data_IF_712884411887
#
_entry.id   IF_712884411887
#
_cell.length_a   1.000
_cell.length_b   1.000
_cell.length_c   1.000
_cell.angle_alpha   90.00
_cell.angle_beta   90.00
_cell.angle_gamma   90.00
#
_symmetry.space_group_name_H-M   'P 1'
#
loop_
_entity.id
_entity.type
_entity.pdbx_description
1 polymer ?
#
# COMPACT_ATOMS: atom_id res chain seq x y z
N UNK A 1 80.20 35.10 5.35
CA UNK A 1 78.97 35.54 5.72
C UNK A 1 78.89 37.16 6.07
N UNK A 2 79.93 37.48 6.30
CA UNK A 2 79.77 39.30 6.30
C UNK A 2 78.92 40.00 5.09
N UNK A 3 79.32 40.03 3.80
CA UNK A 3 78.59 40.90 3.13
C UNK A 3 77.36 40.24 2.60
N UNK A 4 76.73 39.14 3.43
CA UNK A 4 75.32 38.55 2.88
C UNK A 4 74.10 39.30 3.77
N UNK A 5 74.92 39.97 4.90
CA UNK A 5 73.71 40.68 5.87
C UNK A 5 73.39 41.96 5.90
N UNK A 6 74.89 43.20 4.85
CA UNK A 6 74.93 44.28 4.81
C UNK A 6 73.69 44.59 3.33
N UNK A 7 73.22 44.03 2.58
CA UNK A 7 72.09 43.87 1.67
C UNK A 7 70.88 43.76 1.76
N UNK A 8 69.78 44.51 1.90
CA UNK A 8 68.22 43.83 2.64
C UNK A 8 67.48 43.11 1.36
N UNK A 9 68.05 43.43 0.27
CA UNK A 9 67.56 42.40 -0.98
C UNK A 9 68.11 40.90 -0.67
N UNK A 10 69.42 41.06 -0.31
CA UNK A 10 69.86 39.53 -0.45
C UNK A 10 68.71 38.59 0.49
N UNK A 11 68.65 39.04 1.92
CA UNK A 11 68.10 38.20 2.54
C UNK A 11 66.07 38.18 2.66
N UNK A 12 65.88 38.86 1.32
CA UNK A 12 64.74 38.69 0.97
C UNK A 12 64.68 37.93 0.21
N UNK A 13 66.01 37.72 -1.18
CA UNK A 13 65.52 36.65 -1.97
C UNK A 13 66.20 35.35 -1.24
N UNK A 14 66.80 35.14 -0.04
CA UNK A 14 66.86 33.48 0.44
C UNK A 14 65.85 33.39 0.83
N UNK A 15 64.67 34.26 1.56
CA UNK A 15 63.62 34.14 2.39
C UNK A 15 62.26 33.72 0.97
N UNK A 16 62.43 34.69 0.04
CA UNK A 16 61.88 34.22 -1.39
C UNK A 16 62.26 32.43 -2.26
N UNK A 17 63.17 32.20 -1.82
CA UNK A 17 64.19 31.11 -2.58
C UNK A 17 63.52 29.95 -1.02
N UNK A 18 63.51 30.37 0.15
CA UNK A 18 63.23 29.28 1.06
C UNK A 18 61.39 28.90 1.25
N UNK A 19 60.78 30.07 0.79
CA UNK A 19 59.39 29.59 0.43
C UNK A 19 58.75 28.86 -0.75
N UNK A 20 59.77 29.20 -1.75
CA UNK A 20 59.31 28.28 -3.08
C UNK A 20 59.97 27.24 -3.09
N UNK A 21 60.98 26.89 -2.06
CA UNK A 21 61.33 25.39 -1.73
C UNK A 21 60.39 24.93 -0.45
N UNK A 22 59.96 25.71 0.00
CA UNK A 22 58.75 25.03 1.15
C UNK A 22 57.11 24.99 0.78
N UNK A 23 57.08 25.70 -0.41
CA UNK A 23 56.05 25.55 -1.52
C UNK A 23 55.78 24.25 -2.54
N UNK A 24 57.39 24.19 -2.94
CA UNK A 24 57.81 23.11 -3.94
C UNK A 24 57.78 21.72 -3.06
N UNK A 25 58.25 21.52 -2.09
CA UNK A 25 58.01 20.39 -1.33
C UNK A 25 57.03 20.28 -0.63
N UNK A 26 55.80 21.27 -0.19
CA UNK A 26 54.20 20.48 0.10
C UNK A 26 53.70 20.33 -1.19
N UNK A 27 53.87 20.76 -2.15
CA UNK A 27 53.19 19.67 -3.29
C UNK A 27 53.91 19.48 -3.69
N UNK A 28 55.03 19.13 -3.69
CA UNK A 28 55.65 17.38 -4.14
C UNK A 28 55.03 16.09 -3.28
N UNK A 29 55.13 16.68 -1.73
CA UNK A 29 54.29 15.58 -0.31
C UNK A 29 53.09 15.72 -0.52
N UNK A 30 52.16 16.62 -1.00
CA UNK A 30 50.95 16.62 -0.96
C UNK A 30 50.13 15.06 -1.15
N UNK A 31 49.84 14.58 -0.30
CA UNK A 31 48.83 13.29 -0.68
C UNK A 31 47.98 13.31 -1.54
N UNK A 32 48.30 12.55 -2.88
CA UNK A 32 47.60 12.69 -4.25
C UNK A 32 46.24 12.18 -3.39
N UNK A 33 45.26 13.12 -3.84
CA UNK A 33 43.75 12.84 -3.89
C UNK A 33 43.47 11.45 -3.90
N UNK A 34 43.21 10.61 -2.41
CA UNK A 34 43.01 8.95 -2.46
C UNK A 34 41.49 9.55 -3.21
N UNK A 35 41.51 8.87 -4.51
CA UNK A 35 40.31 8.87 -5.32
C UNK A 35 39.32 8.45 -4.36
N UNK A 36 38.60 8.93 -3.35
CA UNK A 36 37.08 8.55 -3.09
C UNK A 36 36.33 7.58 -3.81
N UNK A 37 36.60 6.16 -3.62
CA UNK A 37 35.42 5.22 -4.59
C UNK A 37 34.11 6.24 -4.65
N UNK A 38 33.27 6.55 -5.74
CA UNK A 38 32.47 6.55 -5.99
C UNK A 38 31.52 6.27 -5.46
N UNK A 39 30.48 7.19 -4.33
CA UNK A 39 29.48 6.60 -3.77
C UNK A 39 28.75 5.78 -3.79
N UNK A 40 28.62 4.47 -3.95
CA UNK A 40 27.28 3.69 -4.30
C UNK A 40 26.15 3.89 -3.81
N UNK A 41 25.23 3.70 -4.55
CA UNK A 41 23.57 3.71 -4.29
C UNK A 41 23.61 3.56 -2.54
N UNK A 42 23.27 4.03 -2.06
CA UNK A 42 22.50 3.87 -0.33
C UNK A 42 21.37 3.51 -0.39
N UNK A 43 20.86 2.74 0.66
CA UNK A 43 19.92 2.38 1.09
C UNK A 43 19.63 3.52 2.63
N UNK A 44 18.52 4.22 2.02
CA UNK A 44 18.16 5.53 3.03
C UNK A 44 16.66 4.82 3.57
N UNK A 45 16.73 4.85 5.17
CA UNK A 45 15.09 5.11 5.63
C UNK A 45 14.19 5.87 5.06
N UNK A 46 13.11 5.52 5.12
CA UNK A 46 12.13 6.37 4.94
C UNK A 46 11.73 7.54 6.09
N UNK A 47 12.21 8.90 5.34
CA UNK A 47 12.12 10.39 6.37
C UNK A 47 10.93 10.96 6.87
N UNK A 48 9.65 10.34 6.20
CA UNK A 48 8.30 11.27 6.16
C UNK A 48 7.47 10.42 5.50
N UNK A 49 6.63 10.26 5.86
CA UNK A 49 5.35 9.49 5.24
C UNK A 49 3.79 10.23 5.58
N UNK A 50 3.18 10.11 4.56
CA UNK A 50 1.82 11.43 5.25
C UNK A 50 0.50 10.00 4.94
N UNK A 51 -0.59 9.59 5.24
CA UNK A 51 -1.77 8.90 4.99
C UNK A 51 -2.25 9.17 5.67
N UNK A 52 -3.65 8.71 4.78
CA UNK A 52 -5.36 9.34 5.13
C UNK A 52 -5.89 8.25 5.30
N UNK A 53 -7.38 8.49 6.09
CA UNK A 53 -7.64 7.40 6.40
C UNK A 53 -9.56 8.20 6.35
N UNK A 54 -9.91 7.22 4.93
CA UNK A 54 -10.90 8.34 4.10
C UNK A 54 -12.10 8.43 4.77
N UNK A 55 -12.45 7.90 6.05
CA UNK A 55 -13.97 8.28 6.24
C UNK A 55 -13.94 7.36 7.97
N UNK A 56 -12.92 7.60 8.88
CA UNK A 56 -13.05 7.04 9.67
C UNK A 56 -14.25 6.94 11.02
N UNK A 57 -14.90 7.93 10.54
CA UNK A 57 -16.42 8.26 11.62
C UNK A 57 -17.36 6.93 11.74
N UNK A 58 -16.68 6.69 12.97
CA UNK A 58 -17.25 5.70 14.25
C UNK A 58 -16.10 4.30 13.69
N UNK A 59 -15.47 4.34 12.86
CA UNK A 59 -14.47 3.07 12.79
C UNK A 59 -13.36 2.89 13.95
N UNK A 60 -12.84 2.05 14.00
CA UNK A 60 -11.50 2.07 14.91
C UNK A 60 -10.19 2.09 14.36
N UNK A 61 -9.25 2.80 14.37
CA UNK A 61 -8.01 3.23 13.41
C UNK A 61 -7.36 3.10 14.24
N UNK A 62 -6.42 2.37 13.49
CA UNK A 62 -5.31 1.33 14.38
C UNK A 62 -3.75 1.98 13.08
N UNK A 63 -2.78 2.79 14.42
CA UNK A 63 -1.65 3.01 13.41
C UNK A 63 -0.21 2.29 14.36
N UNK A 64 0.56 1.57 13.36
CA UNK A 64 1.75 1.08 14.09
C UNK A 64 2.99 1.26 12.94
N UNK A 65 4.24 2.14 13.71
CA UNK A 65 5.66 1.72 13.04
C UNK A 65 6.18 0.50 13.30
N UNK A 66 6.57 -0.27 12.46
CA UNK A 66 7.24 -1.95 13.07
C UNK A 66 8.61 -1.16 13.71
N UNK A 67 8.89 -2.29 14.53
CA UNK A 67 10.00 -1.92 15.53
C UNK A 67 11.51 -2.18 14.78
N UNK A 68 12.66 -1.73 15.05
CA UNK A 68 14.12 -1.17 14.26
C UNK A 68 14.51 -0.20 13.85
N UNK A 69 13.66 1.17 14.32
CA UNK A 69 13.76 2.62 13.76
C UNK A 69 14.89 3.29 14.82
N UNK A 70 16.12 4.08 14.39
CA UNK A 70 16.53 4.27 15.25
C UNK A 70 16.77 6.00 15.14
N UNK A 71 16.91 6.78 16.27
CA UNK A 71 16.72 8.03 16.39
C UNK A 71 15.59 8.67 17.02
N UNK A 72 15.44 10.17 16.66
CA UNK A 72 13.77 10.69 17.07
C UNK A 72 13.37 10.70 16.15
N UNK A 73 11.63 10.10 16.17
CA UNK A 73 10.81 10.36 15.05
C UNK A 73 9.70 10.50 15.81
N UNK A 74 8.40 11.01 15.21
CA UNK A 74 6.98 11.22 16.01
C UNK A 74 6.06 10.71 14.87
N UNK A 75 4.92 10.22 14.93
CA UNK A 75 3.57 9.97 14.16
C UNK A 75 2.75 10.52 15.00
N UNK A 76 2.00 11.66 14.31
CA UNK A 76 0.86 12.51 14.63
C UNK A 76 -0.29 12.06 14.17
N UNK A 77 -1.10 11.17 14.75
CA UNK A 77 -2.75 11.35 14.12
C UNK A 77 -4.13 12.28 14.49
N UNK A 78 -4.15 12.99 13.02
CA UNK A 78 -5.15 14.00 13.77
C UNK A 78 -6.11 14.25 12.86
N UNK A 79 -6.89 14.89 13.27
CA UNK A 79 -8.69 15.32 12.16
C UNK A 79 -8.24 16.68 11.69
N UNK A 80 -8.62 17.07 10.73
CA UNK A 80 -7.97 18.38 11.06
C UNK A 80 -7.02 18.94 11.36
N UNK A 81 -7.13 20.46 12.32
CA UNK A 81 -6.38 21.43 13.05
C UNK A 81 -6.10 19.99 14.48
N UNK A 82 -7.21 19.08 14.92
CA UNK A 82 -7.19 18.98 15.73
C UNK A 82 -6.03 17.32 16.07
N UNK A 83 -5.13 17.30 16.72
CA UNK A 83 -4.30 16.26 17.13
C UNK A 83 -5.24 15.43 18.51
N UNK A 84 -5.05 14.22 18.33
CA UNK A 84 -5.54 12.92 18.32
C UNK A 84 -4.98 11.60 19.36
N UNK A 85 -3.34 11.48 18.64
CA UNK A 85 -2.97 10.87 19.26
C UNK A 85 -1.19 11.34 19.14
N UNK A 86 -0.12 10.95 19.40
CA UNK A 86 1.05 11.53 19.06
C UNK A 86 2.25 9.97 19.75
N UNK A 87 3.04 9.39 18.44
CA UNK A 87 3.26 8.08 18.78
C UNK A 87 5.44 8.45 18.70
N UNK A 88 5.79 8.35 19.90
CA UNK A 88 7.47 8.36 19.58
C UNK A 88 8.12 7.67 19.45
N UNK A 89 7.42 6.12 19.70
CA UNK A 89 8.12 4.79 19.87
C UNK A 89 7.61 3.82 19.19
N UNK A 90 8.54 3.53 17.78
CA UNK A 90 8.61 2.15 17.13
C UNK A 90 8.34 0.67 17.98
N UNK A 91 7.37 -0.01 17.67
CA UNK A 91 7.09 -1.36 17.77
C UNK A 91 5.46 -0.92 18.68
N UNK A 92 5.35 0.08 18.88
CA UNK A 92 3.94 0.13 19.43
C UNK A 92 2.51 0.25 18.94
N UNK A 93 1.60 -0.43 19.14
CA UNK A 93 0.26 0.08 18.19
C UNK A 93 -0.43 1.10 19.02
N UNK A 94 -1.19 1.76 18.02
CA UNK A 94 -2.19 2.61 19.10
C UNK A 94 -3.31 2.18 17.76
N UNK A 95 -3.88 2.30 18.98
CA UNK A 95 -5.68 1.62 18.35
C UNK A 95 -6.75 2.42 19.19
N UNK A 96 -7.81 3.45 18.19
CA UNK A 96 -8.73 4.32 19.34
C UNK A 96 -10.04 3.81 17.94
N UNK A 97 -11.34 4.40 19.12
CA UNK A 97 -12.04 4.69 17.55
C UNK A 97 -12.50 5.86 17.52
N UNK A 98 -12.68 6.56 16.51
CA UNK A 98 -12.19 7.63 16.13
C UNK A 98 -13.52 8.63 16.56
N UNK A 99 -13.19 9.61 16.78
CA UNK A 99 -14.89 10.61 17.02
C UNK A 99 -15.99 10.58 16.23
N UNK A 100 -16.93 10.82 16.48
CA UNK A 100 -18.40 10.77 15.67
C UNK A 100 -18.89 11.20 14.76
N UNK A 101 -17.81 12.80 14.90
CA UNK A 101 -17.67 13.96 13.67
C UNK A 101 -16.31 13.80 13.44
N UNK A 102 -15.76 13.09 12.66
CA UNK A 102 -14.62 13.00 12.18
C UNK A 102 -15.17 13.48 10.82
N UNK A 103 -14.03 14.37 10.39
CA UNK A 103 -13.54 14.05 8.37
C UNK A 103 -12.73 12.97 8.06
N UNK A 104 -11.81 12.97 7.44
CA UNK A 104 -11.22 12.46 7.14
C UNK A 104 -9.59 12.44 7.87
N UNK A 105 -8.98 11.37 8.27
CA UNK A 105 -7.96 11.75 9.32
C UNK A 105 -6.35 11.23 8.98
N UNK A 106 -5.45 12.46 9.22
CA UNK A 106 -4.23 12.44 8.73
C UNK A 106 -3.05 11.72 9.56
N UNK A 107 -2.66 11.00 8.59
CA UNK A 107 -1.54 9.93 9.78
C UNK A 107 0.05 10.78 9.38
N UNK A 108 0.90 11.39 9.94
CA UNK A 108 1.69 11.97 9.49
C UNK A 108 3.33 11.35 10.58
N UNK A 109 3.92 10.99 9.52
CA UNK A 109 5.63 10.31 10.30
C UNK A 109 6.27 10.72 10.17
N UNK A 110 7.64 11.39 10.77
CA UNK A 110 8.92 11.67 10.95
C UNK A 110 9.93 10.94 11.21
N UNK A 111 11.24 10.65 10.92
CA UNK A 111 12.49 10.10 11.67
C UNK A 111 12.12 8.54 11.60
N UNK A 112 12.57 7.95 12.48
CA UNK A 112 12.52 6.78 13.27
C UNK A 112 11.30 5.83 12.92
N UNK A 113 10.06 6.89 12.88
CA UNK A 113 8.61 6.36 13.10
C UNK A 113 8.10 6.84 11.52
N UNK A 114 8.86 6.58 10.18
CA UNK A 114 8.09 7.05 9.42
C UNK A 114 8.88 5.78 8.62
N UNK A 115 9.87 5.22 8.38
CA UNK A 115 9.54 3.89 7.90
C UNK A 115 9.04 2.25 8.28
N UNK A 116 8.19 2.17 7.38
CA UNK A 116 7.07 1.25 7.51
C UNK A 116 6.26 1.45 8.30
N UNK A 117 5.71 3.04 8.22
CA UNK A 117 4.39 3.43 8.81
C UNK A 117 3.32 2.61 8.32
N UNK A 118 2.52 2.01 8.82
CA UNK A 118 1.41 1.81 8.57
C UNK A 118 -0.18 1.98 9.25
N UNK A 119 -1.07 2.41 9.08
CA UNK A 119 -2.50 2.75 9.65
C UNK A 119 -3.76 2.47 8.49
N UNK A 120 -4.80 2.20 9.36
CA UNK A 120 -5.86 1.52 8.56
C UNK A 120 -7.12 1.65 9.70
N UNK A 121 -8.05 1.68 9.13
CA UNK A 121 -9.41 2.06 9.64
C UNK A 121 -10.23 0.68 9.63
N UNK A 122 -11.19 0.46 10.22
CA UNK A 122 -11.68 -0.80 10.60
C UNK A 122 -13.02 -0.43 11.08
N UNK A 123 -14.14 -0.41 10.16
CA UNK A 123 -15.78 -0.15 10.95
C UNK A 123 -16.68 -1.63 11.10
N UNK A 124 -16.96 -1.74 11.84
CA UNK A 124 -18.28 -2.84 12.27
C UNK A 124 -19.44 -2.29 12.78
N UNK A 125 -20.63 -3.08 11.78
CA UNK A 125 -22.46 -2.49 12.06
C UNK A 125 -22.49 -3.93 11.85
N UNK A 126 -23.84 -4.49 12.61
CA UNK A 126 -24.52 -5.74 12.18
C UNK A 126 -26.02 -5.31 12.34
N UNK A 127 -26.25 -4.09 11.38
CA UNK A 127 -27.57 -3.47 11.34
C UNK A 127 -28.05 -2.35 10.21
N UNK A 128 -28.84 -2.05 9.97
CA UNK A 128 -28.57 -0.70 8.80
C UNK A 128 -27.90 -1.10 7.71
N UNK A 129 -28.40 0.15 6.96
CA UNK A 129 -27.83 -0.09 4.86
C UNK A 129 -26.03 -0.77 5.47
N UNK A 130 -24.93 0.15 6.15
CA UNK A 130 -24.10 0.17 6.38
C UNK A 130 -23.53 -1.48 7.18
N UNK A 131 -24.77 -3.01 6.90
CA UNK A 131 -24.60 -3.73 8.02
C UNK A 131 -22.87 -4.59 7.14
N UNK A 132 -21.89 -4.96 7.77
CA UNK A 132 -20.91 -4.95 7.95
C UNK A 132 -19.82 -5.51 8.25
N UNK A 133 -18.51 -6.05 8.07
CA UNK A 133 -17.37 -5.78 8.56
C UNK A 133 -16.65 -4.87 7.41
N UNK A 134 -16.07 -3.60 7.19
CA UNK A 134 -15.73 -2.80 6.47
C UNK A 134 -13.94 -2.42 6.87
N UNK A 135 -12.99 -2.36 6.02
CA UNK A 135 -11.42 -2.62 5.82
C UNK A 135 -11.29 -1.98 5.14
N UNK A 136 -9.59 -0.60 5.40
CA UNK A 136 -9.32 0.05 4.59
C UNK A 136 -7.82 0.32 4.65
N UNK A 137 -6.28 0.15 4.53
CA UNK A 137 -5.67 0.75 4.59
C UNK A 137 -5.66 2.51 4.86
N UNK A 138 -5.14 2.77 5.27
CA UNK A 138 -5.10 4.55 5.04
C UNK A 138 -4.09 5.15 4.06
N UNK A 139 -4.76 5.84 2.89
CA UNK A 139 -4.44 5.84 1.84
C UNK A 139 -2.83 7.21 1.65
N UNK A 140 -1.56 6.61 0.94
CA UNK A 140 -0.76 7.41 0.83
C UNK A 140 -1.28 8.25 -0.48
N UNK A 141 -1.18 9.67 -0.78
CA UNK A 141 -1.28 10.47 -1.72
C UNK A 141 -0.50 10.47 -2.65
N UNK A 142 -1.21 9.76 -3.81
CA UNK A 142 0.06 9.27 -4.62
C UNK A 142 -0.80 10.01 -6.20
N UNK A 143 -0.10 10.07 -7.59
CA UNK A 143 -0.39 10.37 -8.78
C UNK A 143 -1.55 10.10 -9.30
N UNK A 144 -1.14 8.04 -9.46
CA UNK A 144 -2.75 7.64 -10.00
C UNK A 144 -3.19 6.29 -9.04
N UNK A 145 -4.04 6.43 -8.74
CA UNK A 145 -4.81 5.23 -8.30
C UNK A 145 -5.60 4.87 -8.64
N UNK A 146 -5.47 3.24 -9.06
CA UNK A 146 -6.73 2.35 -9.31
C UNK A 146 -7.55 1.61 -8.38
N UNK A 147 -8.64 1.77 -8.64
CA UNK A 147 -10.01 0.91 -8.06
C UNK A 147 -10.44 0.21 -9.05
N UNK A 148 -10.86 -1.49 -8.37
CA UNK A 148 -11.80 -2.33 -8.99
C UNK A 148 -12.75 -2.77 -8.09
N UNK A 149 -14.31 -2.33 -8.49
CA UNK A 149 -14.84 -3.00 -7.83
C UNK A 149 -16.73 -3.02 -8.55
N UNK A 150 -17.99 -2.96 -7.80
CA UNK A 150 -19.12 -2.71 -8.23
C UNK A 150 -19.24 -1.95 -9.10
N UNK A 151 -20.13 -1.67 -9.69
CA UNK A 151 -20.57 -0.43 -10.48
C UNK A 151 -21.65 -0.06 -9.41
N UNK A 152 -22.04 1.48 -9.87
CA UNK A 152 -23.12 2.39 -9.00
C UNK A 152 -24.49 1.35 -9.72
N UNK A 153 -24.80 0.71 -10.23
CA UNK A 153 -26.06 -0.38 -10.58
C UNK A 153 -26.36 -1.11 -9.76
N UNK A 154 -25.03 -1.79 -9.30
CA UNK A 154 -24.68 -3.06 -8.24
C UNK A 154 -24.77 -2.33 -6.71
N UNK A 155 -24.36 -1.39 -6.59
CA UNK A 155 -23.88 -0.65 -5.15
C UNK A 155 -23.80 0.85 -5.17
N UNK A 156 -23.95 1.41 -4.21
CA UNK A 156 -23.74 2.53 -3.36
C UNK A 156 -22.27 3.13 -3.42
N UNK A 157 -21.58 3.60 -4.47
CA UNK A 157 -20.09 3.50 -4.47
C UNK A 157 -19.86 4.91 -4.34
N UNK A 158 -19.13 5.13 -3.12
CA UNK A 158 -18.63 6.37 -3.23
C UNK A 158 -17.32 7.02 -2.76
N UNK A 159 -16.24 7.72 -4.13
CA UNK A 159 -15.18 7.49 -3.67
C UNK A 159 -14.93 9.10 -3.27
N UNK A 160 -13.87 9.09 -2.10
CA UNK A 160 -13.10 9.95 -1.62
C UNK A 160 -12.31 10.20 -1.65
N UNK A 161 -11.46 11.90 -1.36
CA UNK A 161 -10.35 12.61 -2.37
C UNK A 161 -10.10 13.60 -1.22
N UNK A 162 -8.57 12.92 -0.98
CA UNK A 162 -7.91 13.81 0.11
C UNK A 162 -6.70 15.03 -0.51
N UNK A 163 -6.56 15.52 -0.98
CA UNK A 163 -5.44 16.58 -1.01
C UNK A 163 -4.57 16.80 0.52
N UNK A 164 -3.73 16.02 0.93
CA UNK A 164 -3.25 16.46 1.89
C UNK A 164 -1.77 17.37 1.84
N UNK A 165 -1.31 17.83 1.14
CA UNK A 165 -0.34 18.54 0.42
C UNK A 165 -0.70 19.69 0.88
N UNK A 166 0.33 21.53 0.95
CA UNK A 166 0.10 22.58 1.26
C UNK A 166 -0.08 23.21 -0.06
N UNK A 167 -0.26 22.46 -1.22
CA UNK A 167 -0.59 22.93 -2.54
C UNK A 167 -1.62 22.57 -2.98
N UNK A 168 -2.24 23.25 -4.18
CA UNK A 168 -3.35 22.67 -5.04
C UNK A 168 -3.13 21.31 -5.68
N UNK A 169 -4.02 21.00 -5.66
CA UNK A 169 -4.05 19.44 -6.78
C UNK A 169 -5.20 19.43 -7.30
N UNK A 170 -4.92 18.99 -8.91
CA UNK A 170 -5.89 18.92 -9.75
C UNK A 170 -6.26 17.43 -10.02
N UNK A 171 -6.90 17.07 -10.03
CA UNK A 171 -7.52 15.42 -10.39
C UNK A 171 -8.30 15.37 -11.36
N UNK A 172 -8.52 14.09 -12.05
CA UNK A 172 -9.28 13.11 -12.66
C UNK A 172 -9.85 11.99 -12.50
N UNK A 173 -10.90 11.85 -12.04
CA UNK A 173 -11.94 10.48 -12.93
C UNK A 173 -12.07 10.10 -13.84
N UNK A 174 -11.61 8.73 -13.86
CA UNK A 174 -11.61 8.10 -15.39
C UNK A 174 -12.73 6.93 -14.72
N UNK A 175 -13.66 6.87 -15.75
CA UNK A 175 -14.22 5.30 -14.94
C UNK A 175 -14.70 4.37 -16.10
N UNK A 176 -14.10 3.52 -16.30
CA UNK A 176 -14.11 2.30 -17.27
C UNK A 176 -15.16 1.00 -16.58
N UNK A 177 -15.99 0.94 -17.74
CA UNK A 177 -17.49 0.04 -17.47
C UNK A 177 -17.22 -1.25 -18.49
N UNK A 178 -17.88 -2.13 -18.37
CA UNK A 178 -17.72 -3.39 -18.93
C UNK A 178 -18.38 -3.09 -20.36
N UNK A 179 -18.84 -2.06 -20.56
CA UNK A 179 -19.08 -1.29 -22.28
C UNK A 179 -18.07 -0.34 -22.69
N UNK A 180 -16.91 -0.23 -22.01
CA UNK A 180 -15.68 0.79 -22.44
C UNK A 180 -15.89 1.65 -21.61
N UNK A 181 -14.82 2.51 -21.88
CA UNK A 181 -14.76 4.20 -20.87
C UNK A 181 -15.97 5.37 -20.58
N UNK A 182 -16.24 5.53 -19.72
CA UNK A 182 -17.56 6.22 -19.49
C UNK A 182 -17.75 7.61 -19.37
N UNK A 183 -17.26 8.33 -20.42
CA UNK A 183 -17.35 9.54 -20.54
C UNK A 183 -18.65 11.03 -19.83
N UNK A 184 -18.27 11.04 -18.91
CA UNK A 184 -19.04 11.94 -18.28
C UNK A 184 -19.21 13.46 -18.76
N UNK A 185 -20.21 14.20 -18.87
CA UNK A 185 -20.36 15.79 -19.30
C UNK A 185 -19.39 16.88 -18.51
N UNK A 186 -19.16 16.53 -17.47
CA UNK A 186 -17.77 17.50 -16.33
C UNK A 186 -16.38 16.62 -16.43
N UNK A 187 -16.27 15.77 -17.12
CA UNK A 187 -14.81 15.25 -17.28
C UNK A 187 -14.65 14.18 -15.84
N UNK A 188 -14.97 14.49 -14.86
CA UNK A 188 -14.77 14.02 -14.07
C UNK A 188 -13.10 14.61 -13.33
N UNK A 189 -12.88 16.16 -13.45
CA UNK A 189 -11.95 16.86 -13.07
C UNK A 189 -12.23 17.61 -11.92
N UNK A 190 -11.38 17.65 -10.78
CA UNK A 190 -11.52 18.31 -9.48
C UNK A 190 -10.37 19.36 -8.97
N UNK A 191 -10.55 20.34 -8.88
CA UNK A 191 -9.51 20.87 -8.13
C UNK A 191 -9.58 21.09 -6.77
N UNK A 192 -8.76 20.77 -6.50
CA UNK A 192 -8.85 20.61 -4.52
C UNK A 192 -7.35 21.28 -4.07
N UNK A 193 -8.06 22.29 -3.10
CA UNK A 193 -7.18 23.25 -2.36
C UNK A 193 -6.53 22.43 -0.99
N UNK A 194 -5.16 23.29 -0.66
CA UNK A 194 -4.71 22.50 0.51
C UNK A 194 -5.96 21.65 1.68
N UNK A 195 -5.43 20.81 2.21
CA UNK A 195 -5.87 20.40 3.12
C UNK A 195 -7.63 20.00 2.75
N UNK A 196 -8.50 20.09 1.46
CA UNK A 196 -9.36 19.76 1.47
C UNK A 196 -9.54 18.49 0.83
N UNK A 197 -10.62 18.14 1.48
CA UNK A 197 -11.46 16.42 1.40
C UNK A 197 -12.61 16.83 0.40
N UNK A 198 -12.89 16.10 -0.65
CA UNK A 198 -14.29 15.81 -1.30
C UNK A 198 -14.61 14.18 -1.55
N UNK A 199 -15.59 14.47 -1.34
CA UNK A 199 -16.74 12.65 -1.36
C UNK A 199 -17.45 12.93 -2.96
N UNK A 200 -17.14 12.26 -3.89
CA UNK A 200 -17.55 12.15 -5.25
C UNK A 200 -18.45 10.36 -5.32
N UNK A 201 -20.21 10.67 -5.23
CA UNK A 201 -20.18 9.75 -5.66
C UNK A 201 -20.25 9.10 -7.16
N UNK A 202 -19.90 7.90 -7.22
CA UNK A 202 -19.31 7.26 -8.60
C UNK A 202 -21.31 7.04 -9.78
N UNK A 203 -22.06 7.14 -8.99
CA UNK A 203 -23.60 7.20 -9.81
C UNK A 203 -23.95 8.13 -10.10
N UNK A 204 -23.12 9.41 -9.24
CA UNK A 204 -23.60 11.06 -10.37
C UNK A 204 -22.36 11.07 -11.62
N UNK A 205 -21.26 9.94 -11.87
CA UNK A 205 -20.59 10.34 -13.03
C UNK A 205 -21.13 9.16 -13.99
N UNK A 206 -21.13 8.07 -13.82
CA UNK A 206 -21.70 6.94 -14.44
C UNK A 206 -22.82 5.82 -13.89
N UNK A 207 -24.11 6.57 -13.91
CA UNK A 207 -25.31 5.76 -13.65
C UNK A 207 -25.52 4.77 -13.21
N UNK A 208 -24.96 4.04 -14.96
CA UNK A 208 -25.31 2.89 -15.22
C UNK A 208 -24.38 1.44 -15.09
N UNK A 209 -23.13 1.44 -14.88
CA UNK A 209 -22.25 0.31 -14.90
C UNK A 209 -22.91 -0.55 -13.42
N UNK A 210 -22.95 -1.69 -14.57
CA UNK A 210 -22.43 -2.90 -13.38
C UNK A 210 -21.79 -3.42 -12.42
N UNK A 211 -20.42 -3.16 -13.15
CA UNK A 211 -19.34 -3.38 -12.75
C UNK A 211 -18.29 -2.05 -13.31
N UNK A 212 -16.75 -1.69 -12.56
CA UNK A 212 -16.46 -0.82 -12.90
C UNK A 212 -15.02 -0.55 -12.44
N UNK A 213 -13.73 -0.25 -13.17
CA UNK A 213 -12.52 0.39 -12.31
C UNK A 213 -12.40 1.61 -12.72
N UNK A 214 -11.58 2.53 -11.50
CA UNK A 214 -11.87 3.77 -11.54
C UNK A 214 -10.48 4.04 -11.57
N UNK A 215 -9.69 4.86 -12.44
CA UNK A 215 -8.43 5.70 -12.38
C UNK A 215 -8.60 7.27 -11.83
N UNK A 216 -8.44 7.58 -10.48
CA UNK A 216 -7.72 8.72 -9.97
C UNK A 216 -6.65 8.93 -10.45
N UNK A 217 -6.14 9.96 -11.66
CA UNK A 217 -5.21 10.33 -12.23
C UNK A 217 -5.26 12.20 -11.69
N UNK A 218 -4.00 12.28 -11.59
CA UNK A 218 -3.94 13.45 -11.21
C UNK A 218 -2.94 14.52 -12.24
N UNK A 219 -3.19 15.19 -13.07
CA UNK A 219 -2.29 16.27 -13.67
C UNK A 219 -1.74 17.41 -13.25
N UNK A 220 -1.69 17.93 -11.96
CA UNK A 220 -0.99 18.65 -10.90
C UNK A 220 -1.20 18.34 -9.22
N UNK A 221 -0.03 18.16 -8.65
CA UNK A 221 -0.17 17.53 -6.96
C UNK A 221 -0.25 16.04 -7.28
N UNK A 222 -0.68 15.51 -5.90
CA UNK A 222 -1.25 14.64 -5.47
C UNK A 222 -2.28 14.35 -4.77
N UNK A 223 -3.20 12.95 -4.66
CA UNK A 223 -4.25 13.13 -3.85
C UNK A 223 -4.15 11.70 -3.33
N UNK A 224 -4.71 11.25 -2.07
CA UNK A 224 -5.13 10.41 -1.73
C UNK A 224 -6.90 10.12 -1.88
N UNK A 225 -6.68 8.84 -2.62
CA UNK A 225 -8.11 8.48 -3.27
C UNK A 225 -8.53 7.19 -2.74
N UNK A 226 -9.72 6.64 -2.31
CA UNK A 226 -10.02 5.40 -2.18
C UNK A 226 -11.87 5.22 -1.73
N UNK A 227 -12.44 4.20 -2.19
CA UNK A 227 -13.93 4.39 -2.61
C UNK A 227 -14.44 2.97 -2.21
N UNK A 228 -15.70 3.33 -1.54
CA UNK A 228 -16.35 2.22 -0.31
C UNK A 228 -17.56 1.88 -1.56
N UNK A 229 -17.95 0.73 -1.02
CA UNK A 229 -19.09 0.37 -1.67
C UNK A 229 -19.90 -0.19 -0.68
N UNK A 230 -21.30 -0.05 -1.10
CA UNK A 230 -22.81 -0.15 0.07
C UNK A 230 -23.47 -0.87 -1.06
N UNK A 231 -23.31 -2.47 -0.84
CA UNK A 231 -23.53 -3.59 -1.57
C UNK A 231 -25.42 -2.93 -2.02
N UNK A 232 -26.19 -3.18 -3.09
CA UNK A 232 -27.73 -2.85 -3.08
C UNK A 232 -28.27 -4.10 -2.11
N UNK A 233 -29.74 -4.14 -1.57
CA UNK A 233 -30.17 -5.34 -1.24
C UNK A 233 -29.69 -5.50 0.02
N UNK A 234 -29.00 -4.82 0.72
CA UNK A 234 -27.99 -5.09 1.77
C UNK A 234 -27.36 -6.19 2.22
N UNK A 235 -26.51 -6.33 0.95
CA UNK A 235 -25.40 -7.62 0.32
C UNK A 235 -24.32 -7.34 1.34
N UNK A 236 -24.13 -6.04 2.64
CA UNK A 236 -22.66 -5.50 2.89
C UNK A 236 -22.12 -4.42 2.49
N UNK A 237 -21.11 -4.06 3.24
CA UNK A 237 -20.55 -3.16 2.89
C UNK A 237 -19.18 -3.57 2.95
N UNK A 238 -18.05 -2.89 1.99
CA UNK A 238 -16.41 -3.06 2.10
C UNK A 238 -15.75 -1.73 1.24
N UNK A 239 -14.59 -1.16 1.78
CA UNK A 239 -13.61 -0.38 0.72
C UNK A 239 -13.36 -1.43 -0.38
N UNK A 240 -13.10 -0.47 -1.41
CA UNK A 240 -12.07 -1.15 -2.37
C UNK A 240 -10.70 -0.84 -2.12
N UNK A 241 -9.90 -1.83 -2.11
CA UNK A 241 -8.42 -1.75 -2.05
C UNK A 241 -7.76 -1.26 -3.05
N UNK A 242 -6.77 -0.54 -3.03
CA UNK A 242 -6.02 0.51 -4.07
C UNK A 242 -5.13 -0.52 -4.92
N UNK A 243 -5.57 -1.33 -5.79
CA UNK A 243 -5.07 -2.08 -6.99
C UNK A 243 -3.38 -1.70 -7.25
N UNK A 244 -2.66 -2.58 -7.35
CA UNK A 244 -1.07 -2.29 -7.96
C UNK A 244 -1.06 -1.59 -9.79
N UNK A 245 -0.59 -0.98 -9.81
CA UNK A 245 -0.33 -0.49 -11.34
C UNK A 245 -0.96 -1.03 -12.70
N UNK A 246 -1.71 -0.91 -13.38
CA UNK A 246 -1.53 -1.39 -14.94
C UNK A 246 -0.30 -2.17 -15.45
N UNK A 247 -0.04 -3.67 -15.09
CA UNK A 247 0.73 -4.70 -15.83
C UNK A 247 0.63 -5.83 -16.54
N UNK A 248 1.42 -6.64 -16.94
CA UNK A 248 1.02 -7.53 -18.15
C UNK A 248 1.02 -8.77 -17.01
N UNK A 249 1.25 -8.91 -16.30
CA UNK A 249 1.47 -10.27 -15.12
C UNK A 249 0.80 -9.30 -13.85
N UNK A 250 0.03 -9.90 -13.40
CA UNK A 250 -1.26 -9.16 -11.75
C UNK A 250 -1.03 -10.51 -10.88
N UNK A 251 -1.23 -10.33 -10.20
CA UNK A 251 -1.33 -11.13 -8.45
C UNK A 251 -2.62 -10.57 -7.91
N UNK A 252 -3.60 -11.12 -7.63
CA UNK A 252 -4.50 -10.54 -6.74
C UNK A 252 -4.86 -12.07 -5.73
N UNK A 253 -4.24 -11.14 -4.42
CA UNK A 253 -4.10 -12.47 -3.35
C UNK A 253 -5.49 -12.29 -2.08
N UNK A 254 -5.04 -12.63 -1.27
CA UNK A 254 -6.32 -13.00 0.05
C UNK A 254 -7.27 -13.32 -0.51
N UNK A 255 -7.37 -14.07 -1.33
CA UNK A 255 -9.06 -14.88 -1.57
C UNK A 255 -9.09 -15.67 -0.59
N UNK A 256 -10.51 -15.59 0.35
CA UNK A 256 -10.23 -16.66 1.68
C UNK A 256 -11.27 -17.65 0.31
N UNK A 257 -10.73 -18.95 1.72
CA UNK A 257 -11.81 -20.03 1.33
C UNK A 257 -13.34 -20.07 1.83
N UNK A 258 -13.97 -21.00 1.39
CA UNK A 258 -15.17 -21.37 2.18
C UNK A 258 -16.55 -21.34 1.24
N UNK A 259 -17.47 -21.05 1.32
CA UNK A 259 -18.69 -21.37 0.71
C UNK A 259 -18.79 -19.34 0.14
N UNK A 260 -19.68 -19.55 -0.85
CA UNK A 260 -20.36 -17.70 -1.47
C UNK A 260 -19.55 -17.68 -2.97
N UNK A 261 -19.90 -16.38 -3.36
CA UNK A 261 -19.27 -16.09 -4.79
C UNK A 261 -17.66 -15.53 -4.62
N UNK A 262 -17.05 -16.00 -5.95
CA UNK A 262 -15.78 -14.94 -6.13
C UNK A 262 -16.32 -14.86 -7.60
N UNK A 263 -16.06 -13.45 -7.47
CA UNK A 263 -16.44 -12.56 -9.49
C UNK A 263 -14.81 -11.54 -9.26
N UNK A 264 -14.08 -12.05 -10.01
CA UNK A 264 -12.72 -11.66 -10.91
C UNK A 264 -13.53 -10.46 -12.02
N UNK A 265 -13.13 -9.47 -11.64
CA UNK A 265 -13.16 -8.18 -12.47
C UNK A 265 -11.84 -7.77 -12.81
N UNK A 266 -11.79 -7.98 -14.46
CA UNK A 266 -10.31 -7.22 -15.13
C UNK A 266 -10.51 -6.08 -15.80
N UNK A 267 -9.78 -4.72 -15.30
CA UNK A 267 -9.97 -4.14 -16.89
C UNK A 267 -8.71 -3.80 -17.82
N UNK A 268 -9.11 -3.65 -18.78
CA UNK A 268 -7.93 -3.54 -20.04
C UNK A 268 -7.60 -2.07 -20.17
N UNK A 269 -6.64 -1.45 -19.75
CA UNK A 269 -6.39 0.28 -20.47
C UNK A 269 -5.71 0.14 -21.64
N UNK A 270 -5.61 -1.21 -22.30
CA UNK A 270 -5.31 -0.80 -23.93
C UNK A 270 -6.20 -0.24 -24.97
N UNK A 271 -6.57 0.14 -25.75
CA UNK A 271 -7.05 0.34 -26.82
C UNK A 271 -7.47 -0.93 -28.06
N UNK A 272 -6.81 -2.14 -28.00
CA UNK A 272 -7.10 -3.06 -27.94
C UNK A 272 -7.82 -4.38 -27.18
N UNK A 273 -8.54 -5.65 -27.41
CA UNK A 273 -8.94 -6.63 -27.15
C UNK A 273 -7.70 -7.40 -26.40
N UNK A 274 -7.92 -7.48 -25.59
CA UNK A 274 -7.09 -7.92 -24.34
C UNK A 274 -7.24 -9.53 -23.84
N UNK A 275 -6.31 -10.54 -23.98
CA UNK A 275 -6.81 -12.15 -23.96
C UNK A 275 -5.97 -12.31 -22.25
N UNK A 276 -6.94 -12.78 -21.34
CA UNK A 276 -6.12 -12.68 -19.58
C UNK A 276 -6.40 -14.26 -19.25
N UNK A 277 -5.21 -14.51 -19.63
CA UNK A 277 -4.92 -16.37 -18.95
C UNK A 277 -5.21 -15.90 -17.11
N UNK A 278 -5.78 -17.40 -16.78
CA UNK A 278 -6.22 -16.87 -14.99
C UNK A 278 -5.76 -18.22 -15.02
N UNK A 279 -4.84 -18.31 -13.55
CA UNK A 279 -4.43 -19.65 -12.90
C UNK A 279 -4.52 -19.13 -11.33
N UNK A 280 -5.13 -20.42 -10.73
CA UNK A 280 -5.34 -19.82 -9.18
C UNK A 280 -3.92 -21.00 -9.08
N UNK A 281 -3.86 -19.91 -7.78
CA UNK A 281 -3.14 -20.36 -6.70
C UNK A 281 -3.70 -21.29 -5.19
N UNK A 282 -3.59 -22.53 -4.94
CA UNK A 282 -4.13 -22.86 -3.64
C UNK A 282 -3.06 -23.34 -3.23
N UNK A 283 -3.17 -23.73 -2.11
CA UNK A 283 -2.42 -24.60 -1.03
C UNK A 283 -1.94 -26.44 -1.38
N UNK A 284 -2.65 -26.73 -2.40
CA UNK A 284 -2.66 -28.03 -3.34
C UNK A 284 -1.80 -27.80 -4.25
N UNK A 285 -1.86 -26.76 -5.33
CA UNK A 285 -0.87 -26.43 -6.43
C UNK A 285 -1.54 -25.01 -6.63
N UNK A 286 -0.96 -25.21 -8.07
CA UNK A 286 -1.54 -24.54 -9.27
C UNK A 286 -2.80 -25.41 -9.85
N UNK A 287 -3.93 -24.35 -9.66
CA UNK A 287 -5.20 -25.04 -10.00
C UNK A 287 -5.42 -24.57 -11.86
N UNK A 288 -5.42 -25.00 -12.97
CA UNK A 288 -6.27 -24.70 -13.99
C UNK A 288 -7.67 -24.74 -14.10
N UNK A 289 -8.51 -23.09 -13.76
CA UNK A 289 -9.95 -23.17 -13.67
C UNK A 289 -10.00 -23.83 -15.61
N UNK A 290 -10.95 -25.27 -15.08
CA UNK A 290 -11.18 -25.99 -15.63
C UNK A 290 -12.15 -24.57 -16.98
N UNK A 291 -12.38 -24.64 -18.10
CA UNK A 291 -13.24 -24.29 -19.34
C UNK A 291 -13.37 -22.78 -18.60
N UNK A 292 -12.50 -21.94 -17.57
CA UNK A 292 -12.08 -20.46 -17.13
C UNK A 292 -10.84 -20.07 -16.84
N UNK A 293 -10.05 -20.77 -17.69
CA UNK A 293 -8.62 -20.23 -17.91
C UNK A 293 -8.29 -19.49 -18.47
N UNK A 294 -9.47 -18.65 -19.53
CA UNK A 294 -9.08 -17.19 -20.40
C UNK A 294 -10.20 -16.62 -19.77
N UNK A 295 -10.34 -15.12 -20.08
CA UNK A 295 -11.21 -14.05 -20.06
C UNK A 295 -10.47 -12.90 -21.12
N UNK A 296 -11.86 -12.74 -22.10
CA UNK A 296 -11.36 -11.81 -22.97
C UNK A 296 -11.53 -10.47 -22.48
N UNK A 297 -11.66 -9.19 -22.78
CA UNK A 297 -11.40 -8.26 -21.95
C UNK A 297 -11.45 -7.11 -22.95
N UNK A 298 -12.22 -6.47 -23.40
CA UNK A 298 -12.82 -5.88 -24.56
C UNK A 298 -11.77 -4.71 -24.28
N UNK A 299 -11.80 -3.43 -25.23
CA UNK A 299 -10.79 -2.43 -25.45
C UNK A 299 -10.95 -1.17 -24.72
N UNK A 300 -10.51 -0.84 -23.51
CA UNK A 300 -10.87 0.06 -22.49
C UNK A 300 -12.21 -0.41 -21.82
N UNK A 301 -12.28 -1.59 -21.14
CA UNK A 301 -13.33 -1.98 -20.24
C UNK A 301 -12.99 -2.82 -19.21
N UNK A 302 -14.14 -3.18 -18.84
CA UNK A 302 -13.96 -4.50 -17.70
C UNK A 302 -14.77 -5.90 -18.05
N UNK A 303 -13.92 -6.82 -17.99
CA UNK A 303 -14.80 -7.97 -17.79
C UNK A 303 -14.63 -8.50 -16.49
N UNK A 304 -15.93 -9.58 -16.39
CA UNK A 304 -15.96 -10.44 -15.24
C UNK A 304 -16.01 -11.78 -15.43
N UNK A 305 -15.49 -12.68 -14.72
CA UNK A 305 -15.35 -14.27 -14.36
C UNK A 305 -15.84 -14.48 -13.20
N UNK A 306 -17.06 -15.43 -13.27
CA UNK A 306 -16.98 -15.99 -12.15
C UNK A 306 -16.82 -17.29 -11.37
N UNK A 307 -15.60 -17.19 -10.26
CA UNK A 307 -14.88 -17.99 -9.64
C UNK A 307 -14.90 -18.79 -8.68
N UNK A 308 -16.64 -18.81 -8.34
CA UNK A 308 -17.21 -19.62 -7.00
C UNK A 308 -17.14 -21.18 -7.54
N UNK A 309 -17.35 -21.61 -8.87
CA UNK A 309 -17.02 -23.09 -9.12
C UNK A 309 -15.18 -23.56 -9.53
N UNK A 310 -14.81 -23.32 -8.26
CA UNK A 310 -12.77 -23.97 -8.69
C UNK A 310 -11.96 -23.22 -7.39
N UNK A 311 -12.54 -22.07 -6.78
CA UNK A 311 -11.63 -21.30 -6.10
C UNK A 311 -12.41 -21.27 -4.45
N UNK A 312 -13.59 -21.35 -4.76
CA UNK A 312 -14.44 -20.93 -3.19
C UNK A 312 -14.22 -22.06 -2.25
N UNK A 313 -13.67 -23.42 -2.47
CA UNK A 313 -13.52 -23.58 -1.31
C UNK A 313 -12.40 -23.94 -0.54
N UNK A 314 -11.44 -23.13 -1.45
CA UNK A 314 -9.88 -22.69 -0.24
C UNK A 314 -9.15 -21.67 -0.68
N UNK A 315 -8.56 -20.83 0.61
CA UNK A 315 -7.65 -19.75 0.41
C UNK A 315 -7.05 -20.11 -1.10
N UNK A 316 -6.80 -18.59 -1.92
CA UNK A 316 -6.05 -19.01 -2.69
C UNK A 316 -5.86 -17.70 -2.75
N UNK A 317 -5.57 -17.37 -4.32
CA UNK A 317 -4.53 -16.32 -5.34
C UNK A 317 -4.51 -16.34 -6.81
N UNK A 318 -4.87 -15.74 -7.23
CA UNK A 318 -4.73 -15.75 -8.72
C UNK A 318 -3.54 -14.84 -9.44
N UNK A 319 -3.05 -15.64 -10.17
CA UNK A 319 -2.01 -15.21 -11.44
C UNK A 319 -2.93 -14.74 -12.75
N UNK A 320 -2.60 -13.59 -12.92
CA UNK A 320 -3.21 -13.14 -14.50
C UNK A 320 -2.06 -13.24 -15.49
N UNK A 321 -1.97 -13.29 -16.21
CA UNK A 321 -0.78 -13.08 -17.65
C UNK A 321 -2.22 -12.78 -18.82
N UNK A 322 -1.13 -11.55 -19.26
CA UNK A 322 -2.11 -10.95 -20.63
C UNK A 322 -0.18 -10.52 -21.47
N UNK A 323 -0.98 -9.96 -22.81
CA UNK A 323 -0.21 -9.35 -23.84
C UNK A 323 -0.41 -7.63 -23.77
N UNK A 324 -1.25 -7.10 -23.11
CA UNK A 324 -1.42 -6.07 -23.00
C UNK A 324 -1.59 -5.35 -21.20
N UNK A 325 -1.33 -3.79 -20.83
CA UNK A 325 -1.30 -4.20 -19.28
C UNK A 325 -2.88 -4.49 -19.04
N UNK A 326 -3.20 -4.74 -17.76
CA UNK A 326 -4.19 -5.01 -17.07
C UNK A 326 -4.71 -4.77 -15.48
N UNK A 327 -5.67 -3.84 -15.53
CA UNK A 327 -5.55 -3.88 -13.56
C UNK A 327 -6.62 -4.87 -13.22
N UNK A 328 -6.50 -5.70 -12.07
CA UNK A 328 -7.45 -6.52 -11.70
C UNK A 328 -8.30 -6.59 -9.52
N UNK A 329 -9.12 -7.00 -9.63
CA UNK A 329 -9.97 -6.58 -8.93
C UNK A 329 -10.79 -7.83 -8.18
N UNK A 330 -11.17 -8.41 -6.93
CA UNK A 330 -12.03 -9.77 -6.79
C UNK A 330 -12.49 -9.38 -5.89
N UNK A 331 -14.43 -9.70 -6.15
CA UNK A 331 -15.40 -9.48 -5.13
C UNK A 331 -15.63 -10.99 -4.50
N UNK A 332 -15.49 -10.37 -3.13
CA UNK A 332 -16.04 -11.78 -2.26
C UNK A 332 -17.39 -11.36 -1.79
N UNK A 333 -18.24 -13.11 -1.90
CA UNK A 333 -19.88 -12.59 -1.31
C UNK A 333 -19.65 -13.83 -0.29
N UNK A 334 -19.74 -13.94 0.99
CA UNK A 334 -19.80 -14.52 1.80
C UNK A 334 -21.24 -15.28 1.90
N UNK A 335 -21.00 -16.01 3.36
CA UNK A 335 -22.47 -17.27 3.11
C UNK A 335 -23.25 -16.36 4.23
N UNK A 336 -24.22 -17.43 4.28
CA UNK A 336 -25.61 -16.96 5.70
C UNK A 336 -26.68 -16.37 4.76
N UNK A 337 -27.82 -15.88 5.60
CA UNK A 337 -29.10 -15.28 5.37
C UNK A 337 -29.00 -13.76 4.73
N UNK A 338 -27.95 -13.03 5.67
CA UNK A 338 -27.73 -11.88 5.58
C UNK A 338 -25.79 -11.86 5.03
N UNK A 339 -25.58 -11.90 3.99
CA UNK A 339 -23.95 -12.20 3.54
C UNK A 339 -24.11 -10.63 3.59
N UNK A 340 -22.30 -10.91 3.47
CA UNK A 340 -21.52 -9.77 3.63
C UNK A 340 -20.56 -9.80 2.24
N UNK A 341 -19.78 -8.58 2.22
CA UNK A 341 -18.89 -8.39 0.71
C UNK A 341 -17.49 -7.98 1.48
N UNK A 342 -16.64 -8.38 0.38
CA UNK A 342 -15.16 -8.17 1.05
C UNK A 342 -14.83 -7.97 -0.47
N UNK A 343 -13.54 -7.36 -0.46
CA UNK A 343 -12.99 -6.85 -2.11
C UNK A 343 -11.21 -7.21 -2.08
N UNK A 344 -10.91 -7.57 -3.06
CA UNK A 344 -9.06 -7.53 -2.67
C UNK A 344 -8.81 -7.16 -4.06
N UNK A 345 -7.46 -6.83 -4.45
CA UNK A 345 -7.16 -6.31 -6.24
C UNK A 345 -5.76 -6.65 -6.17
N UNK A 346 -5.40 -6.51 -7.66
CA UNK A 346 -4.15 -6.70 -7.92
C UNK A 346 -3.56 -6.08 -6.84
N UNK A 347 -2.15 -6.55 -6.27
CA UNK A 347 -0.79 -6.10 -5.22
C UNK A 347 0.78 -6.46 -5.99
N UNK A 348 1.55 -5.70 -5.23
CA UNK A 348 2.98 -5.74 -5.51
C UNK A 348 3.48 -6.73 -4.55
N UNK A 349 4.76 -7.42 -4.99
CA UNK A 349 5.07 -8.18 -3.85
C UNK A 349 5.51 -7.54 -2.45
N UNK A 350 5.58 -7.92 -1.50
CA UNK A 350 5.81 -7.61 0.09
C UNK A 350 7.69 -7.77 -0.06
N UNK A 351 8.54 -7.72 -1.31
CA UNK A 351 9.80 -7.62 -0.82
C UNK A 351 10.66 -6.84 0.28
N UNK A 352 9.73 -5.65 -0.17
CA UNK A 352 10.48 -4.27 1.07
C UNK A 352 9.71 -5.09 2.56
N UNK A 353 9.05 -5.88 2.89
CA UNK A 353 8.33 -6.42 4.23
C UNK A 353 6.50 -5.67 4.01
N UNK A 354 6.04 -6.07 5.00
CA UNK A 354 4.92 -5.36 4.92
C UNK A 354 4.48 -5.11 6.41
N UNK A 355 3.18 -4.46 6.43
CA UNK A 355 2.43 -4.04 8.03
C UNK A 355 1.15 -4.06 8.06
N UNK A 356 0.53 -4.56 9.14
CA UNK A 356 -1.14 -4.73 9.33
C UNK A 356 -1.58 -3.95 10.17
N UNK A 357 -1.89 -3.21 10.07
CA UNK A 357 -2.73 -2.16 11.83
C UNK A 357 -3.58 -2.65 12.12
N UNK A 358 -4.62 -3.40 11.90
CA UNK A 358 -5.67 -4.29 13.08
C UNK A 358 -5.52 -5.61 12.30
N UNK A 359 -5.57 -6.25 13.41
CA UNK A 359 -6.25 -7.75 13.73
C UNK A 359 -6.81 -8.13 15.00
N UNK A 360 -7.45 -9.06 14.82
CA UNK A 360 -8.49 -9.67 16.55
C UNK A 360 -8.75 -11.26 15.66
N UNK A 361 -8.27 -11.72 16.79
CA UNK A 361 -8.45 -12.62 17.34
C UNK A 361 -9.52 -12.97 18.28
N UNK A 362 -10.35 -14.03 18.41
CA UNK A 362 -11.38 -14.42 19.51
C UNK A 362 -12.44 -15.41 19.29
N UNK A 363 -13.58 -15.53 19.92
CA UNK A 363 -14.50 -16.76 19.73
C UNK A 363 -15.46 -16.70 18.21
N UNK A 364 -15.50 -15.74 17.83
CA UNK A 364 -16.18 -15.53 17.03
C UNK A 364 -15.29 -14.50 15.91
N UNK A 365 -14.26 -13.89 16.22
CA UNK A 365 -12.97 -13.12 15.51
C UNK A 365 -12.34 -13.86 14.71
N UNK A 366 -11.53 -14.35 13.94
CA UNK A 366 -10.46 -14.51 12.85
C UNK A 366 -9.65 -13.28 12.02
N UNK A 367 -8.43 -13.18 12.27
CA UNK A 367 -7.38 -12.48 11.35
C UNK A 367 -6.80 -14.06 10.43
N UNK A 368 -6.53 -13.82 9.59
CA UNK A 368 -5.25 -14.96 8.71
C UNK A 368 -4.65 -14.31 7.65
N UNK A 369 -3.66 -14.37 7.50
CA UNK A 369 -2.17 -14.11 6.22
C UNK A 369 -3.02 -14.94 5.32
N UNK A 370 -2.53 -14.80 4.19
CA UNK A 370 -2.84 -15.63 2.99
C UNK A 370 -1.68 -15.39 2.17
N UNK A 371 -0.48 -16.14 2.02
CA UNK A 371 0.38 -15.70 1.57
C UNK A 371 0.53 -16.82 0.49
N UNK A 372 0.84 -15.91 -0.68
CA UNK A 372 1.44 -16.67 -1.66
C UNK A 372 2.98 -16.69 -2.55
N UNK A 373 3.41 -17.72 -3.17
CA UNK A 373 4.92 -17.39 -3.72
C UNK A 373 4.47 -17.93 -5.22
N UNK A 374 4.28 -17.23 -6.33
CA UNK A 374 3.48 -17.59 -7.41
C UNK A 374 4.44 -18.48 -8.40
N UNK A 375 6.29 -18.03 -7.93
CA UNK A 375 7.13 -18.56 -9.30
C UNK A 375 8.24 -19.39 -8.04
N UNK A 376 8.96 -18.85 -7.30
CA UNK A 376 9.53 -19.53 -6.45
C UNK A 376 9.78 -19.80 -4.92
N UNK A 377 9.68 -20.42 -3.68
CA UNK A 377 9.56 -20.42 -3.11
C UNK A 377 9.76 -19.23 -2.11
N UNK A 378 8.92 -19.17 -1.25
CA UNK A 378 8.91 -17.58 -0.39
C UNK A 378 9.40 -17.71 1.31
N UNK A 379 9.77 -17.43 1.50
CA UNK A 379 10.58 -17.50 3.32
C UNK A 379 10.39 -15.71 4.34
N UNK A 380 8.90 -16.18 4.93
CA UNK A 380 9.20 -14.58 5.70
C UNK A 380 9.13 -15.16 7.15
N UNK A 381 9.17 -14.08 8.05
CA UNK A 381 9.41 -13.69 9.12
C UNK A 381 8.05 -13.24 9.42
N UNK A 382 7.32 -13.93 10.42
CA UNK A 382 6.21 -13.19 10.84
C UNK A 382 6.13 -12.91 12.61
N UNK A 383 5.68 -11.09 12.50
CA UNK A 383 5.93 -10.76 13.99
C UNK A 383 4.24 -9.90 13.88
N UNK A 384 3.95 -10.93 15.72
CA UNK A 384 2.77 -9.84 15.96
C UNK A 384 3.21 -9.10 17.36
N UNK A 385 2.58 -7.84 16.68
CA UNK A 385 2.87 -6.44 17.92
C UNK A 385 1.30 -6.34 18.73
N UNK A 386 1.20 -7.23 19.76
CA UNK A 386 0.13 -6.71 20.40
C UNK A 386 -0.49 -5.65 20.76
N UNK A 387 -1.40 -5.05 21.07
CA UNK A 387 -2.07 -3.52 22.14
C UNK A 387 -1.23 -3.13 23.25
N UNK A 388 -1.27 -4.32 23.59
CA UNK A 388 -0.99 -4.59 25.23
C UNK A 388 -0.66 -6.15 25.80
N UNK A 389 0.38 -6.18 26.65
CA UNK A 389 1.35 -7.43 27.11
C UNK A 389 2.34 -7.48 26.28
N UNK A 390 3.18 -8.67 26.27
CA UNK A 390 4.32 -8.91 25.53
C UNK A 390 3.68 -9.54 23.99
N UNK A 391 4.89 -9.03 22.90
CA UNK A 391 4.99 -9.96 22.57
C UNK A 391 5.50 -11.16 21.93
N UNK A 392 4.30 -12.10 21.39
CA UNK A 392 4.80 -13.33 21.18
C UNK A 392 6.34 -13.26 20.37
N UNK A 393 7.21 -14.34 20.41
CA UNK A 393 8.45 -14.57 19.69
C UNK A 393 7.72 -14.45 18.00
N UNK A 394 8.83 -13.74 17.30
CA UNK A 394 8.76 -14.07 15.84
C UNK A 394 8.95 -15.48 15.18
N UNK A 395 7.68 -15.94 14.06
CA UNK A 395 8.25 -17.21 13.64
C UNK A 395 8.23 -17.38 12.12
N UNK A 396 8.87 -18.26 11.52
CA UNK A 396 8.94 -18.50 10.27
C UNK A 396 7.91 -18.78 9.67
N UNK A 397 7.60 -18.84 8.50
CA UNK A 397 6.61 -19.11 7.19
C UNK A 397 7.28 -19.16 6.01
N UNK A 398 7.06 -20.76 5.91
CA UNK A 398 7.79 -21.09 3.98
C UNK A 398 6.47 -21.28 3.26
N UNK A 399 6.74 -20.87 2.34
CA UNK A 399 5.53 -20.92 1.03
C UNK A 399 5.48 -21.16 -0.12
N UNK A 400 5.74 -22.43 -0.21
CA UNK A 400 6.28 -23.40 -1.38
C UNK A 400 5.94 -22.57 -2.77
N UNK A 401 6.57 -22.95 -3.58
CA UNK A 401 6.50 -22.27 -5.31
C UNK A 401 5.04 -22.69 -5.92
N UNK A 402 4.88 -21.55 -6.13
CA UNK A 402 3.13 -21.80 -6.87
C UNK A 402 2.36 -22.18 -6.24
N UNK A 403 2.43 -21.77 -4.74
CA UNK A 403 0.92 -21.95 -3.75
C UNK A 403 0.81 -21.08 -2.91
N UNK A 404 -0.43 -21.32 -2.44
CA UNK A 404 -1.19 -20.30 -1.16
C UNK A 404 -1.01 -20.99 0.02
N UNK A 405 -0.22 -20.29 1.03
CA UNK A 405 -0.46 -20.77 2.47
C UNK A 405 -1.24 -19.81 3.49
N UNK A 406 -2.21 -20.15 3.71
CA UNK A 406 -2.82 -19.78 5.00
C UNK A 406 -1.94 -19.80 6.35
N UNK A 407 -1.56 -18.42 6.65
CA UNK A 407 -0.60 -18.45 8.02
C UNK A 407 -1.94 -18.46 9.08
N UNK A 408 -2.11 -18.66 9.98
CA UNK A 408 -3.21 -18.92 11.57
C UNK A 408 -1.80 -17.92 12.45
N UNK A 409 -2.44 -16.60 12.93
CA UNK A 409 -2.02 -15.70 13.59
C UNK A 409 -2.34 -16.51 15.09
N UNK A 410 -0.57 -16.00 16.20
CA UNK A 410 -0.88 -16.31 17.63
C UNK A 410 -2.51 -15.56 18.24
N UNK A 411 -2.88 -15.98 18.93
CA UNK A 411 -3.68 -15.80 20.16
C UNK A 411 -3.63 -14.50 21.06
N UNK A 412 -3.50 -13.10 21.07
CA UNK A 412 -3.27 -12.56 21.69
C UNK A 412 -4.35 -11.93 21.94
N UNK A 413 -4.54 -10.82 23.28
CA UNK A 413 -5.81 -10.45 23.87
C UNK A 413 -6.01 -8.73 23.00
N UNK A 414 -6.91 -9.09 22.68
CA UNK A 414 -7.57 -7.34 22.14
C UNK A 414 -6.76 -7.48 20.70
N UNK A 415 -6.88 -6.43 19.72
CA UNK A 415 -6.04 -5.88 18.71
C UNK A 415 -4.61 -5.75 18.88
N UNK A 416 -3.93 -5.96 17.46
CA UNK A 416 -2.79 -6.18 17.14
C UNK A 416 -2.34 -6.23 16.14
N UNK A 417 -1.02 -5.59 15.37
CA UNK A 417 -0.63 -5.32 14.38
C UNK A 417 0.39 -6.72 13.83
N UNK A 418 0.29 -6.64 12.99
CA UNK A 418 1.63 -7.70 12.24
C UNK A 418 2.64 -7.72 11.40
N UNK A 419 3.55 -7.97 11.33
CA UNK A 419 4.83 -7.18 10.51
C UNK A 419 5.19 -8.56 9.97
N UNK A 420 5.29 -8.18 8.58
CA UNK A 420 5.83 -9.48 7.92
C UNK A 420 7.15 -9.47 6.84
N UNK A 421 8.36 -9.86 7.20
CA UNK A 421 9.28 -9.54 6.40
C UNK A 421 9.78 -10.82 5.65
N UNK A 422 10.23 -10.61 4.79
CA UNK A 422 11.21 -11.08 3.59
C UNK A 422 12.68 -11.58 4.11
N UNK A 423 13.04 -12.98 4.42
CA UNK A 423 14.12 -13.72 5.00
C UNK A 423 15.10 -13.76 3.47
N UNK A 424 16.38 -13.18 4.02
CA UNK A 424 17.06 -13.05 2.54
C UNK A 424 17.44 -14.86 1.76
N UNK A 425 17.61 -14.90 0.52
CA UNK A 425 17.24 -15.72 0.02
C UNK A 425 15.47 -16.11 -0.42
N UNK A 426 15.13 -15.25 0.21
CA UNK A 426 13.19 -15.02 0.06
C UNK A 426 12.59 -15.12 -1.80
N UNK A 427 12.03 -16.06 -2.34
CA UNK A 427 11.24 -15.27 -3.38
C UNK A 427 10.51 -14.51 -3.11
N UNK A 428 9.69 -13.98 -3.96
CA UNK A 428 8.53 -12.93 -4.20
C UNK A 428 7.14 -13.59 -3.93
N UNK A 429 6.87 -13.12 -2.20
CA UNK A 429 6.19 -13.08 -1.32
C UNK A 429 5.06 -12.40 -1.81
N UNK A 430 3.63 -12.26 -2.18
CA UNK A 430 2.25 -11.95 -2.49
C UNK A 430 1.50 -11.88 -1.17
N UNK A 431 0.61 -11.08 -0.56
CA UNK A 431 -0.46 -11.84 0.37
C UNK A 431 -1.45 -11.05 0.75
N UNK A 432 -2.75 -11.66 1.38
CA UNK A 432 -3.52 -10.23 1.74
C UNK A 432 -3.84 -11.08 3.39
N UNK A 433 -4.49 -9.86 4.08
CA UNK A 433 -4.90 -10.29 5.74
C UNK A 433 -6.57 -10.57 5.14
N UNK A 434 -7.17 -11.53 5.69
CA UNK A 434 -8.71 -11.57 6.06
C UNK A 434 -8.74 -11.54 7.15
N UNK A 435 -10.24 -10.92 7.52
CA UNK A 435 -10.81 -10.30 8.87
C UNK A 435 -12.04 -11.21 8.69
N UNK A 436 -12.81 -12.53 9.77
CA UNK A 436 -14.31 -12.39 10.02
C UNK A 436 -14.98 -12.06 11.12
N UNK A 437 -15.80 -12.42 11.11
CA UNK A 437 -16.65 -12.56 12.23
C UNK A 437 -18.02 -13.06 12.38
N UNK A 438 -18.33 -14.24 12.68
CA UNK A 438 -19.27 -15.23 13.09
C UNK A 438 -20.38 -14.37 13.70
N UNK A 439 -21.60 -13.77 12.70
CA UNK A 439 -22.91 -13.08 13.71
C UNK A 439 -24.02 -14.11 14.00
N UNK A 440 -24.77 -14.21 13.80
CA UNK A 440 -26.20 -14.86 14.58
C UNK A 440 -26.33 -15.10 13.14
N UNK A 441 -26.75 -13.94 12.46
CA UNK A 441 -27.40 -14.05 10.69
C UNK A 441 -26.64 -14.43 9.20
N UNK A 442 -25.21 -14.67 9.90
CA UNK A 442 -24.26 -14.59 8.64
C UNK A 442 -22.52 -14.37 9.05
N UNK A 443 -21.95 -14.27 7.98
CA UNK A 443 -20.32 -14.43 8.22
C UNK A 443 -20.03 -12.81 7.77
N UNK A 444 -19.27 -11.86 9.15
CA UNK A 444 -19.26 -10.14 8.41
C UNK A 444 -17.45 -10.95 8.19
N UNK A 445 -17.26 -9.96 6.92
CA UNK A 445 -15.54 -10.24 6.03
C UNK A 445 -15.51 -8.77 5.35
N UNK A 446 -13.53 -8.64 5.78
CA UNK A 446 -13.10 -7.72 4.87
C UNK A 446 -11.82 -8.32 4.46
N UNK A 447 -11.70 -7.82 3.52
CA UNK A 447 -9.53 -8.63 2.83
C UNK A 447 -9.23 -7.28 2.46
N UNK A 448 -8.09 -7.67 3.04
CA UNK A 448 -6.94 -6.38 2.97
C UNK A 448 -5.56 -6.96 2.29
N UNK A 449 -5.38 -6.61 0.76
CA UNK A 449 -4.27 -7.17 0.27
C UNK A 449 -2.81 -6.72 0.99
N UNK A 450 -1.67 -7.51 1.23
CA UNK A 450 -0.67 -6.84 1.75
C UNK A 450 0.28 -5.98 0.74
N UNK A 451 0.72 -4.82 1.33
CA UNK A 451 1.47 -3.52 0.57
C UNK A 451 2.98 -3.90 1.10
N UNK A 452 4.03 -3.66 0.19
CA UNK A 452 5.39 -3.06 0.47
C UNK A 452 5.60 -2.01 1.72
N UNK A 453 5.79 -2.15 2.62
CA UNK A 453 5.77 -1.25 3.44
C UNK A 453 7.08 -0.77 3.11
N UNK A 454 7.33 0.39 2.98
CA UNK A 454 8.58 1.79 2.11
C UNK A 454 9.40 1.58 3.70
N UNK A 455 9.90 0.61 3.77
CA UNK A 455 11.37 0.77 4.88
C UNK A 455 12.38 1.45 4.68
N UNK A 456 12.62 1.47 3.37
CA UNK A 456 13.77 2.03 2.65
C UNK A 456 13.45 2.51 1.61
N UNK A 457 14.44 3.28 0.73
CA UNK A 457 14.63 3.70 -0.37
C UNK A 457 16.06 3.61 -0.90
N UNK A 458 16.38 3.50 -2.44
CA UNK A 458 17.83 3.35 -2.91
C UNK A 458 17.61 4.90 -2.98
N UNK A 459 18.77 5.32 -2.42
CA UNK A 459 19.19 6.55 -3.22
C UNK A 459 20.19 6.68 -3.58
N UNK A 460 20.72 7.21 -4.61
CA UNK A 460 21.45 7.38 -5.99
C UNK A 460 22.86 7.82 -5.22
N UNK A 461 23.94 7.91 -5.67
CA UNK A 461 25.09 8.32 -5.11
C UNK A 461 25.49 9.82 -5.12
N UNK A 462 25.44 10.34 -4.10
CA UNK A 462 25.17 11.53 -3.34
C UNK A 462 26.85 12.39 -3.33
N UNK A 463 26.98 13.36 -4.36
CA UNK A 463 28.21 13.95 -3.84
C UNK A 463 28.00 15.37 -3.03
N UNK A 464 28.95 15.36 -1.91
CA UNK A 464 28.77 17.15 -2.00
C UNK A 464 29.38 17.79 -3.43
N UNK A 465 28.38 18.73 -3.43
CA UNK A 465 29.46 19.97 -4.70
C UNK A 465 28.92 21.10 -3.65
N UNK A 466 30.08 21.98 -4.25
CA UNK A 466 30.13 23.30 -3.22
C UNK A 466 29.11 24.20 -4.02
N UNK A 467 28.79 23.46 -5.32
CA UNK A 467 27.74 24.10 -6.92
C UNK A 467 26.44 24.00 -6.04
N UNK A 468 26.05 23.00 -4.77
CA UNK A 468 24.52 23.29 -4.17
C UNK A 468 24.22 23.86 -2.87
N UNK A 469 25.52 24.99 -2.71
CA UNK A 469 25.43 25.61 -1.52
C UNK A 469 25.54 27.35 -2.03
N UNK A 470 26.14 27.41 -3.39
CA UNK A 470 26.60 28.86 -4.38
C UNK A 470 25.32 29.10 -5.59
N UNK A 471 24.77 29.79 -5.16
CA UNK A 471 23.51 30.26 -5.73
C UNK A 471 23.76 30.36 -7.26
#
# INVERSE_FOLDING_TARGET
MKSLIENRFSLLALVLVALLALYGVASATQPGAVARPAPGPQKVPVASVTAICPDPTQATVGVVTPPGGQGPGTTTVATGAKSLATLEVPGNLWQEKAPEKSGPLTVTSTGSMAAGLESEQTRRETSGKHRGLAGVRCVEPVASTWLVGPGPASADVTIHLTNADSAQAVAEILIYSGEGPVTGGSGGVLTLKPGESRTVKAGDLAPSPLVMAVEVRTSSGRVAAAARAVMNGGRGVDWLPVSAAPATRVVVPGIPGGGGRRELLVASVSESDTLVEVKALTPDGTYALKDRELVEVPAGSVATLDLSTGISGQPSALLLTSDTPIVAGLTVTGTGKKGDVAFTAGAAPIDLGSVVADNRTGKKQSSRLLLTAPDTAGKVSVQVLPRKGEAPEPFEVTVTASRTKEVKLPKVDGAFAVVVLPLPGSGPVYGGRVMEEHVKDGLLMTAQPLAAARLWALVPPITESVSAVLP
#
